data_IF_079270565686
#
_entry.id   IF_079270565686
#
_cell.length_a   1.000
_cell.length_b   1.000
_cell.length_c   1.000
_cell.angle_alpha   90.00
_cell.angle_beta   90.00
_cell.angle_gamma   90.00
#
_symmetry.space_group_name_H-M   'P 1'
#
loop_
_entity.id
_entity.type
_entity.pdbx_description
1 polymer ?
#
# COMPACT_ATOMS: atom_id res chain seq x y z
N UNK A 1 -20.94 -19.83 2.65
CA UNK A 1 -20.06 -20.36 1.70
C UNK A 1 -20.42 -20.25 0.31
N UNK A 2 -21.72 -20.98 0.00
CA UNK A 2 -21.95 -21.71 -1.40
C UNK A 2 -21.84 -19.78 -1.90
N UNK A 3 -22.73 -18.84 -1.30
CA UNK A 3 -23.29 -17.37 -1.87
C UNK A 3 -21.60 -16.55 -2.38
N UNK A 4 -20.93 -16.41 -1.19
CA UNK A 4 -19.65 -16.17 -1.34
C UNK A 4 -18.40 -16.45 -2.84
N UNK A 5 -18.68 -18.21 -2.75
CA UNK A 5 -18.15 -18.63 -4.20
C UNK A 5 -18.54 -18.35 -5.33
N UNK A 6 -20.42 -18.46 -5.40
CA UNK A 6 -21.10 -17.66 -6.72
C UNK A 6 -20.76 -16.47 -7.10
N UNK A 7 -20.66 -15.49 -6.20
CA UNK A 7 -20.18 -13.69 -6.50
C UNK A 7 -18.58 -14.03 -6.78
N UNK A 8 -17.75 -14.76 -6.36
CA UNK A 8 -16.24 -14.96 -6.29
C UNK A 8 -16.49 -15.97 -7.99
N UNK A 9 -17.09 -16.50 -8.04
CA UNK A 9 -16.93 -17.15 -9.67
C UNK A 9 -17.77 -16.26 -10.91
N UNK A 10 -18.79 -15.42 -10.33
CA UNK A 10 -19.21 -14.75 -11.14
C UNK A 10 -18.43 -13.31 -11.65
N UNK A 11 -17.43 -12.42 -10.80
CA UNK A 11 -16.79 -12.00 -10.69
C UNK A 11 -15.51 -12.19 -11.17
N UNK A 12 -14.86 -13.22 -10.95
CA UNK A 12 -14.31 -14.33 -12.00
C UNK A 12 -14.25 -14.11 -13.55
N UNK A 13 -15.13 -14.25 -14.07
CA UNK A 13 -15.85 -14.48 -15.58
C UNK A 13 -15.82 -13.03 -16.16
N UNK A 14 -16.27 -11.93 -15.13
CA UNK A 14 -16.41 -10.91 -15.59
C UNK A 14 -15.21 -9.95 -15.71
N UNK A 15 -13.80 -10.58 -15.22
CA UNK A 15 -13.27 -9.47 -14.58
C UNK A 15 -11.99 -8.80 -15.93
N UNK A 16 -12.28 -9.26 -16.87
CA UNK A 16 -11.13 -8.95 -18.07
C UNK A 16 -11.39 -7.90 -18.77
N UNK A 17 -12.44 -6.90 -18.10
CA UNK A 17 -12.83 -5.41 -18.53
C UNK A 17 -13.21 -4.51 -17.30
N UNK A 18 -12.36 -4.29 -16.66
CA UNK A 18 -12.62 -3.36 -14.96
C UNK A 18 -12.17 -2.08 -15.75
N UNK A 19 -13.67 -1.12 -16.20
CA UNK A 19 -13.26 0.15 -16.26
C UNK A 19 -14.11 0.73 -14.73
N UNK A 20 -13.41 1.67 -14.26
CA UNK A 20 -13.52 2.62 -13.45
C UNK A 20 -14.71 2.45 -12.49
N UNK A 21 -16.00 2.05 -13.47
CA UNK A 21 -17.30 2.60 -13.08
C UNK A 21 -17.17 0.80 -12.59
N UNK A 22 -16.89 -0.26 -12.88
CA UNK A 22 -16.98 -1.60 -12.28
C UNK A 22 -16.26 -1.66 -10.85
N UNK A 23 -14.74 -0.87 -10.96
CA UNK A 23 -14.58 -0.38 -9.58
C UNK A 23 -14.78 0.39 -8.32
N UNK A 24 -15.82 0.80 -8.78
CA UNK A 24 -16.67 1.56 -7.41
C UNK A 24 -17.64 0.96 -7.66
N UNK A 25 -18.29 -0.13 -8.27
CA UNK A 25 -19.36 -1.35 -8.22
C UNK A 25 -18.92 -2.27 -6.90
N UNK A 26 -17.81 -2.74 -7.26
CA UNK A 26 -17.27 -3.71 -6.76
C UNK A 26 -16.81 -3.12 -5.18
N UNK A 27 -16.31 -1.82 -4.99
CA UNK A 27 -16.45 -1.30 -3.68
C UNK A 27 -17.96 -1.22 -2.74
N UNK A 28 -18.96 -0.91 -3.78
CA UNK A 28 -20.19 -0.67 -3.33
C UNK A 28 -20.51 -1.98 -2.45
N UNK A 29 -20.51 -3.02 -3.02
CA UNK A 29 -20.75 -4.24 -3.04
C UNK A 29 -19.64 -5.23 -2.09
N UNK A 30 -18.44 -5.05 -1.78
CA UNK A 30 -17.55 -5.54 -1.47
C UNK A 30 -17.37 -6.74 -0.16
N UNK A 31 -17.35 -7.45 0.42
CA UNK A 31 -17.59 -8.11 1.82
C UNK A 31 -16.05 -8.27 2.23
N UNK A 32 -15.92 -6.83 2.95
CA UNK A 32 -14.68 -7.04 3.57
C UNK A 32 -14.48 -7.81 4.72
N UNK A 33 -13.71 -8.77 4.95
CA UNK A 33 -13.53 -9.67 6.12
C UNK A 33 -12.85 -8.84 7.68
N UNK A 34 -13.96 -9.21 8.31
CA UNK A 34 -13.37 -8.48 9.97
C UNK A 34 -12.25 -9.51 10.52
N UNK A 35 -11.06 -8.30 10.48
CA UNK A 35 -10.26 -8.21 11.28
C UNK A 35 -9.81 -8.61 12.66
N UNK A 36 -9.27 -9.18 13.45
CA UNK A 36 -8.44 -8.95 15.11
C UNK A 36 -7.56 -8.27 14.89
N UNK A 37 -7.33 -6.60 15.77
CA UNK A 37 -6.69 -5.91 15.68
C UNK A 37 -5.53 -6.63 16.70
N UNK A 38 -4.08 -6.16 16.92
CA UNK A 38 -2.98 -6.42 17.34
C UNK A 38 -2.75 -5.60 18.14
N UNK A 39 -1.49 -6.00 18.74
CA UNK A 39 -0.67 -5.07 19.22
C UNK A 39 0.21 -4.40 18.98
N UNK A 40 0.65 -2.49 18.84
CA UNK A 40 1.41 -2.08 18.01
C UNK A 40 2.59 -2.14 18.52
N UNK A 41 3.38 -2.31 17.19
CA UNK A 41 5.16 -1.90 17.87
C UNK A 41 5.34 -0.51 17.87
N UNK A 42 6.37 -0.31 19.15
CA UNK A 42 6.99 1.02 19.54
C UNK A 42 7.78 1.30 18.93
N UNK A 43 8.15 2.17 18.28
CA UNK A 43 9.52 2.84 17.79
C UNK A 43 10.38 3.22 19.02
N UNK A 44 11.28 2.47 19.12
CA UNK A 44 12.40 2.86 19.96
C UNK A 44 13.81 4.00 19.68
N UNK A 45 13.57 3.74 17.80
CA UNK A 45 14.83 4.49 17.27
C UNK A 45 14.26 6.34 16.89
N UNK A 46 14.80 7.12 17.08
CA UNK A 46 14.66 8.48 16.50
C UNK A 46 15.09 8.35 15.15
N UNK A 47 15.75 7.82 14.31
CA UNK A 47 16.37 7.81 13.25
C UNK A 47 16.04 6.54 12.25
N UNK A 48 14.49 6.34 11.96
CA UNK A 48 14.38 4.94 11.28
C UNK A 48 14.59 4.89 10.51
N UNK A 49 14.50 3.36 9.89
CA UNK A 49 14.69 2.64 8.48
C UNK A 49 13.35 2.14 8.11
N UNK A 50 13.25 2.72 6.64
CA UNK A 50 11.62 3.00 6.54
C UNK A 50 11.59 2.16 4.87
N UNK A 51 10.70 0.94 4.77
CA UNK A 51 10.57 0.46 3.44
C UNK A 51 9.04 0.48 2.77
N UNK A 52 8.74 0.59 1.84
CA UNK A 52 7.50 0.32 1.17
C UNK A 52 6.93 -0.94 1.10
N UNK A 53 5.87 -1.48 0.69
CA UNK A 53 5.25 -2.55 0.41
C UNK A 53 4.15 -1.86 -0.48
N UNK A 54 4.61 -2.42 -1.93
CA UNK A 54 3.06 -1.41 -2.76
C UNK A 54 2.22 -3.40 -2.96
N UNK A 55 1.06 -3.26 -2.99
CA UNK A 55 0.16 -4.73 -3.32
C UNK A 55 -0.16 -4.22 -4.93
N UNK A 56 0.40 -3.61 -5.83
CA UNK A 56 -0.09 -2.96 -7.05
C UNK A 56 0.51 -4.63 -8.00
N UNK A 57 1.19 -5.31 -7.62
CA UNK A 57 1.89 -6.40 -8.73
C UNK A 57 3.24 -5.97 -9.48
N UNK A 58 4.14 -5.05 -8.70
CA UNK A 58 5.30 -4.16 -9.36
C UNK A 58 6.15 -5.72 -9.47
N UNK A 59 6.80 -5.45 -10.61
CA UNK A 59 8.19 -6.45 -10.59
C UNK A 59 9.35 -5.86 -11.52
N UNK A 60 10.38 -5.49 -11.42
CA UNK A 60 11.52 -5.42 -12.25
C UNK A 60 11.26 -6.67 -13.54
N UNK A 61 12.27 -5.69 -14.50
CA UNK A 61 12.30 -6.09 -15.87
C UNK A 61 13.00 -7.46 -15.68
N UNK A 62 13.76 -7.70 -15.25
CA UNK A 62 14.64 -8.99 -14.70
C UNK A 62 13.92 -10.29 -13.68
N UNK A 63 12.66 -9.50 -13.50
CA UNK A 63 11.97 -10.44 -12.06
C UNK A 63 10.64 -11.63 -13.47
N UNK A 64 10.48 -12.16 -12.80
CA UNK A 64 8.86 -12.79 -13.20
C UNK A 64 7.61 -11.93 -13.43
N UNK A 65 6.92 -11.81 -13.88
CA UNK A 65 5.90 -11.04 -13.83
C UNK A 65 4.72 -11.80 -12.77
N UNK A 66 3.79 -11.05 -12.28
CA UNK A 66 3.14 -11.48 -11.30
C UNK A 66 1.81 -12.58 -12.38
N UNK A 67 1.70 -13.82 -11.54
CA UNK A 67 0.63 -15.01 -12.03
C UNK A 67 -1.06 -14.02 -12.28
N UNK A 68 -1.49 -13.24 -12.37
CA UNK A 68 -2.68 -12.51 -12.61
C UNK A 68 -3.75 -13.59 -12.95
N UNK A 69 -3.52 -14.31 -13.60
CA UNK A 69 -4.60 -15.36 -14.36
C UNK A 69 -4.94 -16.63 -13.33
N UNK A 70 -4.84 -16.55 -12.46
CA UNK A 70 -4.36 -17.43 -11.49
C UNK A 70 -5.76 -17.63 -10.54
N UNK A 71 -6.90 -18.12 -10.52
CA UNK A 71 -8.47 -17.75 -10.30
C UNK A 71 -7.86 -17.11 -8.33
N UNK A 72 -6.98 -17.91 -7.87
CA UNK A 72 -6.94 -17.63 -6.60
C UNK A 72 -5.41 -16.18 -6.34
N UNK A 73 -5.29 -16.08 -7.23
CA UNK A 73 -3.88 -15.13 -7.20
C UNK A 73 -2.73 -15.29 -7.18
N UNK A 74 -1.58 -14.72 -6.84
CA UNK A 74 -0.43 -15.14 -6.80
C UNK A 74 0.43 -14.46 -5.25
N UNK A 75 0.27 -15.46 -4.86
CA UNK A 75 1.24 -15.56 -3.61
C UNK A 75 2.79 -15.27 -3.27
N UNK A 76 3.22 -15.27 -4.48
CA UNK A 76 4.91 -14.73 -3.95
C UNK A 76 4.89 -13.24 -4.11
N UNK A 77 5.90 -13.00 -3.55
CA UNK A 77 6.15 -11.26 -3.91
C UNK A 77 7.28 -10.97 -4.91
N UNK A 78 7.84 -9.80 -5.06
CA UNK A 78 8.40 -9.68 -5.12
C UNK A 78 9.63 -8.40 -4.66
N UNK A 79 11.06 -8.64 -4.64
CA UNK A 79 12.24 -7.52 -3.66
C UNK A 79 12.59 -6.61 -4.71
N UNK A 80 13.29 -5.64 -4.37
CA UNK A 80 13.44 -4.35 -4.95
C UNK A 80 14.79 -3.57 -3.91
N UNK A 81 15.54 -3.87 -4.55
CA UNK A 81 16.90 -2.87 -3.84
C UNK A 81 16.29 -1.30 -3.52
N UNK A 82 17.11 -0.62 -2.01
CA UNK A 82 16.92 0.62 -1.87
C UNK A 82 16.81 1.79 -3.09
N UNK A 83 18.37 0.97 -3.62
CA UNK A 83 18.56 2.21 -4.88
C UNK A 83 18.64 1.51 -6.09
N UNK A 84 17.15 1.90 -6.88
CA UNK A 84 17.35 1.24 -8.10
C UNK A 84 16.29 2.75 -8.73
N UNK A 85 16.19 2.75 -9.97
CA UNK A 85 15.13 3.77 -10.82
C UNK A 85 14.38 3.06 -11.14
N UNK A 86 12.72 3.86 -10.29
CA UNK A 86 11.64 3.37 -10.37
C UNK A 86 11.32 3.53 -11.69
N UNK A 87 11.79 3.75 -12.73
CA UNK A 87 11.00 4.31 -14.11
C UNK A 87 11.67 2.88 -14.93
N UNK A 88 12.24 1.43 -13.69
CA UNK A 88 12.46 0.06 -14.29
C UNK A 88 11.42 -0.50 -13.95
N UNK A 89 10.65 -0.48 -13.34
CA UNK A 89 9.34 -1.37 -12.60
C UNK A 89 8.64 -1.25 -14.08
N UNK A 90 7.75 -2.48 -14.02
CA UNK A 90 6.64 -2.91 -14.41
C UNK A 90 5.16 -3.54 -13.78
N UNK A 91 4.44 -3.01 -14.16
CA UNK A 91 3.52 -3.04 -13.53
C UNK A 91 2.44 -5.28 -14.37
N UNK A 92 2.37 -5.57 -13.07
CA UNK A 92 1.51 -7.19 -13.85
C UNK A 92 0.00 -6.34 -14.47
N UNK A 93 -0.20 -7.24 -15.69
CA UNK A 93 -1.74 -6.79 -16.17
C UNK A 93 -2.55 -7.04 -14.92
N UNK A 94 -3.21 -6.17 -15.39
CA UNK A 94 -4.52 -5.93 -14.54
C UNK A 94 -5.45 -5.12 -14.87
N UNK A 95 -6.90 -4.98 -14.52
CA UNK A 95 -7.59 -4.35 -15.17
C UNK A 95 -7.90 -3.03 -14.57
N UNK A 96 -7.25 -2.20 -13.36
CA UNK A 96 -7.54 -1.02 -12.86
C UNK A 96 -6.59 0.17 -14.11
N UNK A 97 -7.27 1.22 -13.77
CA UNK A 97 -6.17 2.24 -14.67
C UNK A 97 -4.81 2.33 -14.62
N UNK A 98 -4.08 2.29 -15.35
CA UNK A 98 -2.48 2.25 -15.15
C UNK A 98 -2.08 3.40 -15.52
N UNK A 99 -3.01 4.91 -16.24
CA UNK A 99 -2.67 5.64 -16.58
C UNK A 99 -1.49 6.97 -15.88
N UNK A 100 -1.56 6.43 -14.29
CA UNK A 100 -0.60 7.42 -13.22
C UNK A 100 0.46 6.52 -13.22
N UNK A 101 0.51 4.78 -13.65
CA UNK A 101 1.52 4.60 -13.40
C UNK A 101 2.52 4.46 -14.62
N UNK A 102 1.54 4.62 -15.90
CA UNK A 102 2.34 4.87 -17.30
C UNK A 102 3.46 6.29 -17.07
N UNK A 103 1.98 7.36 -16.39
CA UNK A 103 2.77 8.55 -16.23
C UNK A 103 3.85 9.05 -15.42
N UNK A 104 3.73 7.85 -14.24
CA UNK A 104 5.32 8.58 -12.94
C UNK A 104 4.64 6.71 -12.29
N UNK A 105 5.66 6.21 -12.18
CA UNK A 105 5.93 4.62 -11.21
C UNK A 105 5.46 4.93 -9.60
N UNK A 106 5.74 6.50 -9.55
CA UNK A 106 5.89 7.04 -8.37
C UNK A 106 4.31 7.00 -7.73
N UNK A 107 3.37 7.33 -8.16
CA UNK A 107 1.92 6.92 -7.92
C UNK A 107 1.31 5.55 -7.73
N UNK A 108 2.53 4.43 -7.74
CA UNK A 108 2.10 2.95 -6.82
C UNK A 108 3.34 2.82 -6.12
N UNK A 109 4.65 3.30 -5.90
CA UNK A 109 5.75 3.31 -5.26
C UNK A 109 6.51 4.54 -5.35
N UNK A 110 5.87 5.27 -4.55
CA UNK A 110 6.88 6.54 -4.00
C UNK A 110 8.17 6.70 -3.56
N UNK A 111 9.09 5.86 -3.94
CA UNK A 111 10.23 5.46 -3.19
C UNK A 111 11.40 6.69 -3.68
N UNK A 112 11.08 7.63 -4.09
CA UNK A 112 12.21 8.76 -4.36
C UNK A 112 11.36 9.89 -3.78
N UNK A 113 10.50 9.84 -3.28
CA UNK A 113 9.57 10.89 -2.30
C UNK A 113 10.04 9.93 -0.67
N UNK A 114 9.90 8.65 -0.85
CA UNK A 114 9.72 8.08 0.70
C UNK A 114 11.59 8.32 0.93
N UNK A 115 12.55 8.88 0.08
CA UNK A 115 14.54 9.00 0.48
C UNK A 115 14.56 9.95 0.78
N UNK A 116 13.73 10.85 0.29
CA UNK A 116 13.67 12.45 0.51
C UNK A 116 12.93 12.45 2.13
N UNK A 117 11.81 12.18 1.96
CA UNK A 117 11.38 12.45 3.59
C UNK A 117 11.86 11.70 4.60
N UNK A 118 12.18 10.24 4.27
CA UNK A 118 13.09 9.58 5.33
C UNK A 118 14.46 10.60 5.89
N UNK A 119 14.91 10.97 5.05
CA UNK A 119 16.18 11.89 5.49
C UNK A 119 15.56 13.06 6.42
N UNK A 120 14.52 13.48 6.56
CA UNK A 120 13.83 14.90 7.26
C UNK A 120 14.01 14.26 8.54
N UNK A 121 13.96 13.00 8.84
CA UNK A 121 13.61 11.96 10.32
C UNK A 121 14.93 12.04 10.52
N UNK A 122 16.15 11.86 10.15
CA UNK A 122 17.51 11.53 10.30
C UNK A 122 17.20 10.63 10.13
N UNK A 123 16.40 9.40 9.16
CA UNK A 123 16.52 8.25 8.88
C UNK A 123 16.69 7.75 7.36
N UNK A 124 16.50 6.74 7.09
CA UNK A 124 16.92 6.32 5.85
C UNK A 124 15.85 5.49 4.92
N UNK A 125 15.82 5.06 4.10
CA UNK A 125 15.08 4.14 3.73
C UNK A 125 15.71 2.84 3.65
N UNK A 126 15.06 1.42 3.37
CA UNK A 126 15.24 0.16 3.97
C UNK A 126 16.01 0.03 2.81
N UNK A 127 16.96 -1.63 2.67
CA UNK A 127 17.89 -1.79 2.05
C UNK A 127 17.14 -2.67 0.41
N UNK A 128 15.97 -3.21 1.65
CA UNK A 128 14.61 -3.90 0.53
C UNK A 128 13.45 -3.52 0.95
N UNK A 129 13.03 -3.49 -0.60
CA UNK A 129 11.09 -3.05 -0.53
C UNK A 129 10.79 -3.84 -1.51
N UNK A 130 9.24 -4.08 -0.88
CA UNK A 130 8.85 -5.35 -1.43
C UNK A 130 7.66 -4.89 -2.46
N UNK A 131 6.80 -5.95 -3.19
CA UNK A 131 5.42 -5.75 -3.66
C UNK A 131 4.97 -7.44 -3.93
N UNK A 132 3.73 -7.22 -3.93
CA UNK A 132 2.47 -8.05 -4.15
C UNK A 132 1.58 -7.89 -4.92
N UNK A 133 1.02 -9.33 -5.27
CA UNK A 133 -0.27 -9.22 -6.14
C UNK A 133 -1.46 -8.73 -5.03
N UNK A 134 -2.01 -7.53 -4.66
CA UNK A 134 -3.23 -7.77 -3.80
C UNK A 134 -4.65 -8.13 -4.25
N UNK A 135 -4.72 -8.74 -5.80
CA UNK A 135 -5.61 -9.38 -5.96
C UNK A 135 -5.27 -11.34 -5.28
N UNK A 136 -5.25 -11.33 -4.52
CA UNK A 136 -4.93 -12.51 -3.52
C UNK A 136 -6.39 -13.35 -2.88
N UNK A 137 -7.11 -13.79 -3.59
CA UNK A 137 -8.14 -14.50 -2.39
C UNK A 137 -7.71 -15.56 -1.73
N UNK A 138 -6.75 -15.62 -1.40
CA UNK A 138 -6.31 -16.96 0.02
C UNK A 138 -4.93 -15.63 0.91
N UNK A 139 -5.48 -14.87 1.39
CA UNK A 139 -4.67 -14.07 2.31
C UNK A 139 -3.76 -14.89 3.34
N UNK A 140 -4.77 -15.72 3.47
CA UNK A 140 -3.60 -17.40 4.83
C UNK A 140 -2.57 -17.60 4.04
N UNK A 141 -2.32 -17.87 2.69
CA UNK A 141 -1.44 -18.54 1.87
C UNK A 141 -0.25 -17.52 2.16
N UNK A 142 -0.55 -16.38 2.15
CA UNK A 142 -0.08 -15.46 1.72
C UNK A 142 1.23 -15.05 2.75
N UNK A 143 0.37 -14.91 4.41
CA UNK A 143 0.60 -14.91 5.73
C UNK A 143 1.84 -16.39 6.09
N UNK A 144 1.48 -17.29 5.56
CA UNK A 144 2.12 -18.55 6.00
C UNK A 144 3.03 -18.94 5.08
N UNK A 145 3.50 -17.89 3.81
CA UNK A 145 4.77 -18.13 3.02
C UNK A 145 5.11 -17.45 2.55
N UNK A 146 4.63 -16.08 2.42
CA UNK A 146 5.62 -14.94 1.65
C UNK A 146 5.98 -13.60 2.76
N UNK A 147 4.87 -13.86 4.02
CA UNK A 147 5.18 -12.57 4.90
C UNK A 147 6.45 -13.10 5.96
N UNK A 148 6.49 -14.54 5.94
CA UNK A 148 7.60 -14.79 6.45
C UNK A 148 9.39 -14.42 6.52
N UNK A 149 9.42 -14.73 4.79
CA UNK A 149 10.13 -13.99 3.80
C UNK A 149 10.71 -13.03 4.04
N UNK A 150 9.37 -11.98 3.60
CA UNK A 150 9.19 -10.92 3.68
C UNK A 150 9.97 -10.50 5.26
N UNK A 151 9.41 -10.78 6.45
CA UNK A 151 10.19 -10.60 7.48
C UNK A 151 11.45 -10.80 8.06
N UNK A 152 11.71 -12.19 7.75
CA UNK A 152 13.06 -12.15 7.40
C UNK A 152 14.34 -11.20 6.87
N UNK A 153 13.60 -10.74 5.52
CA UNK A 153 14.89 -9.86 5.15
C UNK A 153 14.42 -8.35 5.52
N UNK A 154 13.44 -7.87 6.38
CA UNK A 154 13.45 -7.00 6.87
C UNK A 154 13.98 -6.88 8.36
N UNK A 155 14.74 -7.73 8.97
CA UNK A 155 14.75 -7.99 9.85
C UNK A 155 16.98 -7.89 9.90
N UNK A 156 17.31 -8.68 8.99
CA UNK A 156 18.61 -8.16 8.20
C UNK A 156 18.57 -6.99 7.89
N UNK A 157 17.73 -6.16 7.17
CA UNK A 157 17.61 -4.96 6.93
C UNK A 157 17.62 -3.90 8.25
N UNK A 158 17.21 -4.54 9.36
CA UNK A 158 17.10 -3.71 10.35
C UNK A 158 15.89 -2.50 9.96
N UNK A 159 14.59 -2.87 9.62
CA UNK A 159 13.71 -2.09 9.36
C UNK A 159 12.74 -2.01 10.70
N UNK A 160 12.85 -0.40 10.65
CA UNK A 160 12.08 -0.24 12.03
C UNK A 160 10.45 0.17 11.38
N UNK A 161 9.94 0.84 10.13
CA UNK A 161 8.50 1.40 9.33
C UNK A 161 8.20 0.60 8.27
N UNK A 162 7.33 0.02 7.88
CA UNK A 162 7.10 -0.78 6.61
C UNK A 162 5.37 0.29 5.98
N UNK A 163 5.78 1.40 5.14
CA UNK A 163 5.01 1.76 4.77
C UNK A 163 3.93 0.61 3.94
N UNK A 164 2.59 0.61 3.70
CA UNK A 164 1.81 -0.48 2.99
C UNK A 164 0.81 0.18 1.67
N UNK A 165 1.11 0.07 0.61
CA UNK A 165 0.29 0.55 -0.61
C UNK A 165 -0.65 0.00 -1.07
N UNK A 166 -1.81 0.60 -0.89
CA UNK A 166 -2.94 -0.41 -1.84
C UNK A 166 -3.04 0.18 -3.09
N UNK A 167 -3.51 -0.90 -4.07
CA UNK A 167 -3.63 -0.52 -5.27
C UNK A 167 -5.34 -0.31 -6.02
N UNK A 168 -5.43 -1.30 -5.30
CA UNK A 168 -7.14 -1.74 -5.77
C UNK A 168 -8.82 -2.31 -4.44
N UNK A 169 -9.47 -2.08 -4.81
CA UNK A 169 -10.24 -2.48 -3.93
C UNK A 169 -10.04 -3.76 -2.85
N UNK A 170 -9.54 -4.74 -3.37
CA UNK A 170 -9.37 -6.31 -2.95
C UNK A 170 -8.04 -5.73 -1.72
N UNK A 171 -7.05 -5.01 -2.39
CA UNK A 171 -5.77 -4.51 -0.92
C UNK A 171 -6.15 -4.22 -0.16
N UNK A 172 -6.99 -3.63 0.54
CA UNK A 172 -7.98 -3.08 1.75
C UNK A 172 -8.13 -4.22 2.39
N UNK A 173 -8.72 -5.60 1.90
CA UNK A 173 -8.76 -6.72 2.97
C UNK A 173 -7.41 -7.83 2.81
N UNK A 174 -6.24 -7.45 2.18
CA UNK A 174 -5.12 -8.15 1.98
C UNK A 174 -4.04 -7.14 2.75
N UNK A 175 -3.97 -6.36 2.93
CA UNK A 175 -2.70 -5.47 3.61
C UNK A 175 -3.18 -5.24 5.02
N UNK A 176 -4.18 -4.90 5.63
CA UNK A 176 -4.22 -5.06 6.77
C UNK A 176 -3.70 -6.76 8.07
N UNK A 177 -4.15 -7.73 7.48
CA UNK A 177 -3.57 -8.61 8.10
C UNK A 177 -1.48 -8.89 7.71
N UNK A 178 -1.46 -8.45 6.75
CA UNK A 178 0.05 -8.31 6.62
C UNK A 178 0.64 -7.64 7.16
N UNK A 179 -0.16 -5.97 7.47
CA UNK A 179 0.31 -5.12 8.51
C UNK A 179 0.30 -5.69 10.53
N UNK A 180 -0.59 -6.47 10.37
CA UNK A 180 -0.90 -7.37 11.77
C UNK A 180 0.04 -8.47 12.00
N UNK A 181 0.68 -8.88 11.15
CA UNK A 181 1.65 -9.89 11.25
C UNK A 181 3.13 -9.16 11.30
N UNK A 182 3.53 -8.17 11.16
CA UNK A 182 4.73 -7.47 10.41
C UNK A 182 4.96 -7.01 12.21
N UNK A 183 3.65 -6.11 12.50
CA UNK A 183 3.35 -5.69 14.23
C UNK A 183 3.94 -6.42 14.98
N UNK A 184 3.04 -7.86 14.92
CA UNK A 184 3.72 -8.94 15.71
C UNK A 184 4.93 -9.17 16.24
N UNK A 185 5.79 -9.13 14.81
CA UNK A 185 7.13 -9.06 14.81
C UNK A 185 8.20 -8.55 14.76
N UNK A 186 7.84 -6.88 15.87
CA UNK A 186 8.28 -6.02 16.00
C UNK A 186 8.31 -4.87 15.13
N UNK A 187 7.81 -5.35 13.92
CA UNK A 187 8.32 -4.14 13.03
C UNK A 187 6.73 -3.19 12.91
N UNK A 188 6.94 -1.71 13.14
CA UNK A 188 5.76 -0.69 12.79
C UNK A 188 5.18 -0.61 11.27
N UNK A 189 3.89 -0.67 11.16
CA UNK A 189 3.22 -0.61 9.96
C UNK A 189 2.37 0.77 9.51
N UNK A 190 2.62 1.40 8.35
CA UNK A 190 1.28 1.86 8.27
C UNK A 190 0.98 2.08 7.30
N UNK A 191 -0.42 2.18 6.84
CA UNK A 191 -1.52 1.38 5.64
C UNK A 191 -1.92 2.54 5.26
N UNK A 192 -1.66 2.61 3.84
CA UNK A 192 -2.32 4.12 3.00
C UNK A 192 -3.60 3.20 3.09
N UNK A 193 -4.97 4.15 2.99
CA UNK A 193 -6.49 3.41 2.63
C UNK A 193 -6.61 4.41 1.38
N UNK A 194 -7.92 4.33 0.71
CA UNK A 194 -8.39 5.19 -0.20
C UNK A 194 -10.63 4.79 0.30
N UNK A 195 -10.09 3.74 0.39
CA UNK A 195 -11.91 3.19 0.69
C UNK A 195 -12.68 3.13 2.40
N UNK A 196 -13.16 4.23 2.50
CA UNK A 196 -13.47 4.09 4.28
C UNK A 196 -14.58 3.09 4.62
N UNK A 197 -15.46 2.84 3.91
CA UNK A 197 -15.99 1.65 3.84
C UNK A 197 -15.29 -0.03 4.63
N UNK A 198 -13.80 -0.18 4.12
CA UNK A 198 -13.19 -1.42 4.45
C UNK A 198 -12.44 -0.98 5.65
N UNK A 199 -12.24 0.07 6.23
CA UNK A 199 -11.95 0.47 7.28
C UNK A 199 -12.27 -0.20 8.72
N UNK A 200 -13.70 0.12 8.24
CA UNK A 200 -14.70 -0.58 9.58
C UNK A 200 -14.44 -2.19 9.63
N UNK A 201 -14.17 -2.77 8.54
CA UNK A 201 -14.42 -4.20 8.76
C UNK A 201 -12.73 -4.45 9.36
N UNK A 202 -11.85 -4.25 8.61
CA UNK A 202 -10.22 -4.71 8.11
C UNK A 202 -9.67 -4.03 9.50
N UNK A 203 -9.93 -2.68 9.82
CA UNK A 203 -9.06 -2.49 11.04
C UNK A 203 -7.21 -2.58 11.04
N UNK A 204 -7.12 -2.30 10.02
CA UNK A 204 -5.33 -2.29 10.16
C UNK A 204 -4.65 -1.70 10.98
N UNK A 205 -3.52 -1.91 11.80
CA UNK A 205 -3.28 -1.68 12.94
C UNK A 205 -2.81 -0.34 13.03
N UNK A 206 -1.97 0.48 12.12
CA UNK A 206 -2.27 2.22 11.52
C UNK A 206 -2.59 2.60 10.46
N UNK A 207 -4.14 3.59 10.23
CA UNK A 207 -3.90 3.82 8.74
C UNK A 207 -4.33 5.18 8.96
N UNK A 208 -3.47 5.64 7.54
CA UNK A 208 -3.96 6.86 6.41
C UNK A 208 -4.80 7.19 5.81
N UNK A 209 -6.03 7.14 5.80
CA UNK A 209 -6.90 7.94 4.97
C UNK A 209 -6.75 8.98 4.18
N UNK A 210 -6.89 8.92 3.10
CA UNK A 210 -6.86 9.87 2.04
C UNK A 210 -7.56 9.81 0.61
N UNK A 211 -7.34 10.75 -0.52
CA UNK A 211 -7.98 10.90 -1.35
C UNK A 211 -7.85 10.00 -2.91
N UNK A 212 -7.43 9.49 -2.37
CA UNK A 212 -7.02 7.97 -3.84
C UNK A 212 -8.07 7.41 -4.40
N UNK A 213 -7.18 6.96 -5.90
CA UNK A 213 -8.56 5.91 -6.40
C UNK A 213 -7.83 4.66 -6.98
N UNK A 214 -8.43 3.41 -7.11
CA UNK A 214 -7.86 2.38 -7.65
C UNK A 214 -7.47 2.71 -8.75
N UNK A 215 -6.05 2.17 -9.18
CA UNK A 215 -4.73 1.68 -9.30
C UNK A 215 -4.17 3.53 -9.87
N UNK A 216 -4.80 4.39 -9.18
CA UNK A 216 -3.65 5.73 -9.13
C UNK A 216 -3.86 5.91 -7.56
N UNK A 217 -3.32 5.54 -6.67
CA UNK A 217 -3.46 5.80 -4.89
C UNK A 217 -2.74 7.17 -4.84
N UNK A 218 -1.57 6.97 -5.59
CA UNK A 218 -1.18 8.66 -5.71
C UNK A 218 -0.96 9.19 -6.87
N UNK A 219 -2.00 8.58 -7.45
CA UNK A 219 -1.55 9.63 -9.22
C UNK A 219 -1.77 10.54 -10.09
N UNK A 220 -3.27 11.01 -9.07
CA UNK A 220 -3.49 12.29 -9.18
C UNK A 220 -3.08 13.85 -8.18
N UNK A 221 -1.53 13.31 -7.21
CA UNK A 221 -1.17 13.81 -6.57
C UNK A 221 -0.10 14.75 -7.02
N UNK A 222 0.44 15.64 -6.78
CA UNK A 222 1.28 16.27 -7.10
C UNK A 222 2.47 15.44 -6.30
N UNK A 223 4.04 15.67 -6.45
CA UNK A 223 5.16 15.11 -5.81
C UNK A 223 5.45 15.84 -4.41
N UNK A 224 4.65 16.85 -3.97
CA UNK A 224 5.26 17.59 -2.36
C UNK A 224 4.19 17.27 -1.63
N UNK A 225 2.53 16.82 -1.98
CA UNK A 225 1.44 16.16 -1.69
C UNK A 225 2.03 14.82 -1.39
N UNK A 226 2.73 13.56 -2.08
CA UNK A 226 2.93 12.86 -1.90
C UNK A 226 4.14 12.56 -1.01
N UNK A 227 4.78 13.66 -1.11
CA UNK A 227 5.78 13.41 0.37
C UNK A 227 4.98 14.03 1.77
N UNK A 228 4.06 14.87 1.63
CA UNK A 228 3.52 15.20 2.84
C UNK A 228 2.31 14.20 3.26
N UNK A 229 1.93 13.58 2.37
CA UNK A 229 1.28 11.94 3.08
C UNK A 229 2.27 10.84 3.04
N UNK A 230 3.46 10.92 2.79
CA UNK A 230 4.44 9.83 3.62
C UNK A 230 5.34 10.44 4.79
N UNK A 231 5.09 11.76 4.66
CA UNK A 231 5.71 12.35 5.83
C UNK A 231 4.47 12.06 6.97
N UNK A 232 3.11 12.10 6.72
CA UNK A 232 2.17 11.92 7.99
C UNK A 232 2.11 10.61 8.79
N UNK A 233 2.34 9.51 7.46
CA UNK A 233 3.01 8.38 7.79
C UNK A 233 3.39 8.15 8.57
N UNK A 234 5.20 8.44 8.45
CA UNK A 234 5.76 8.22 8.98
C UNK A 234 5.31 8.83 10.80
N UNK A 235 5.05 10.20 10.87
CA UNK A 235 4.87 10.51 12.25
C UNK A 235 3.54 9.16 12.88
N UNK A 236 2.94 8.53 11.95
CA UNK A 236 1.48 8.05 12.46
C UNK A 236 2.56 7.17 13.11
N UNK A 237 3.34 6.35 12.45
CA UNK A 237 4.43 5.29 13.38
C UNK A 237 4.61 5.27 14.82
N UNK A 238 5.28 6.99 14.58
CA UNK A 238 5.46 7.12 16.32
C UNK A 238 4.47 7.59 17.30
N UNK A 239 3.25 8.44 16.81
CA UNK A 239 2.41 8.86 17.49
C UNK A 239 1.15 8.00 17.59
N UNK A 240 1.08 6.95 16.96
CA UNK A 240 -0.19 6.15 16.53
C UNK A 240 -0.16 5.43 17.97
N UNK A 241 -1.25 5.51 18.56
CA UNK A 241 -0.76 4.36 19.88
C UNK A 241 -1.87 3.63 20.07
N UNK A 242 -3.08 3.91 19.93
CA UNK A 242 -4.20 3.03 19.31
C UNK A 242 -4.19 2.04 18.23
N UNK A 243 -4.51 0.27 18.32
CA UNK A 243 -4.71 -0.07 17.00
C UNK A 243 -6.06 0.05 16.43
N UNK A 244 -5.95 0.32 14.89
CA UNK A 244 -7.40 0.31 14.63
C UNK A 244 -7.37 2.19 14.35
N UNK A 245 -6.55 2.80 15.09
CA UNK A 245 -6.29 3.97 14.34
C UNK A 245 -6.28 4.95 12.89
N UNK A 246 -6.94 5.67 12.75
CA UNK A 246 -6.92 6.03 11.29
C UNK A 246 -6.96 7.55 11.43
N UNK A 247 -5.83 8.09 10.61
CA UNK A 247 -5.36 9.50 10.26
C UNK A 247 -6.10 10.09 9.44
N UNK A 248 -7.18 11.00 8.79
CA UNK A 248 -7.10 11.53 7.68
C UNK A 248 -6.32 12.82 6.99
N UNK A 249 -5.98 12.60 5.68
CA UNK A 249 -5.19 13.53 4.95
C UNK A 249 -6.12 14.30 4.54
N UNK A 250 -5.71 15.48 4.82
CA UNK A 250 -6.49 16.92 4.69
C UNK A 250 -6.84 16.85 3.22
N UNK A 251 -7.96 17.25 2.81
CA UNK A 251 -8.10 17.38 0.89
C UNK A 251 -7.63 18.90 0.73
N UNK A 252 -7.33 19.89 1.43
CA UNK A 252 -6.83 21.10 0.94
C UNK A 252 -5.50 20.78 0.06
N UNK A 253 -4.48 19.22 0.55
CA UNK A 253 -3.28 19.46 -0.49
C UNK A 253 -3.62 18.98 -1.91
N UNK A 254 -4.69 18.89 -2.52
CA UNK A 254 -4.88 18.71 -3.76
C UNK A 254 -4.91 19.75 -4.88
N UNK A 255 -4.10 20.10 -5.25
CA UNK A 255 -3.78 21.09 -6.45
C UNK A 255 -4.27 22.86 -5.99
N UNK A 256 -5.01 22.86 -4.98
CA UNK A 256 -5.27 24.32 -4.69
C UNK A 256 -4.22 25.50 -4.02
N UNK A 257 -3.45 24.75 -3.38
CA UNK A 257 -3.04 25.38 -2.08
C UNK A 257 -1.49 25.81 -2.78
N UNK A 258 -0.93 25.26 -3.82
CA UNK A 258 -0.16 25.97 -4.58
C UNK A 258 -0.25 27.80 -4.55
N UNK A 259 -1.00 28.17 -5.13
CA UNK A 259 -1.91 29.23 -5.92
C UNK A 259 -1.37 30.30 -4.46
N UNK A 260 -1.90 29.90 -3.54
CA UNK A 260 -2.04 30.25 -1.56
C UNK A 260 -0.47 31.10 -1.62
N UNK A 261 0.53 29.95 -1.36
CA UNK A 261 1.55 30.43 -0.59
C UNK A 261 2.24 30.67 -1.72
N UNK A 262 2.48 30.91 -3.17
CA UNK A 262 3.00 31.62 -4.09
C UNK A 262 2.61 32.89 -4.50
N UNK A 263 1.49 33.29 -3.67
CA UNK A 263 0.67 34.99 -3.50
C UNK A 263 1.12 35.75 -2.08
N UNK A 264 1.94 34.95 -1.42
CA UNK A 264 2.14 35.51 0.01
C UNK A 264 3.97 35.37 0.42
N UNK A 265 4.21 35.38 -1.00
CA UNK A 265 5.98 35.98 -0.88
C UNK A 265 6.23 36.46 -1.97
N UNK A 266 5.50 37.39 -2.32
CA UNK A 266 6.03 38.34 -3.36
C UNK A 266 5.49 39.84 -2.41
#
# INVERSE_FOLDING_TARGET
MKFFKAVILAIGRAIHRVSPKFSKKLEQGYPFARQKMVRLTHLATKNPRVALLSSAGLYLENQQPFQYKNFYGDFSFRVFPGDFPICFLRLTESDFDRSGFEADPGSLFPLTELKAVAAEFGGQVAEHHFSLLGFCLKPNKLLETSVPQILKILKEDKTDIVLLVPACVVCHEVLPPVAAALEKSGIATVTFAFIPRALEATRGPRTILFDGDCGLPFGALAVETRKELIRLAIRAAFEMKTAGEVWKFPPAFSAQTMTKNAAAVR
#
